data_IF_583726044935
#
_entry.id   IF_583726044935
#
_cell.length_a   1.000
_cell.length_b   1.000
_cell.length_c   1.000
_cell.angle_alpha   90.00
_cell.angle_beta   90.00
_cell.angle_gamma   90.00
#
_symmetry.space_group_name_H-M   'P 1'
#
loop_
_entity.id
_entity.type
_entity.pdbx_description
1 polymer ?
#
# COMPACT_ATOMS: atom_id res chain seq x y z
N UNK A 1 -5.85 -10.77 4.39
CA UNK A 1 -5.50 -10.12 3.01
C UNK A 1 -6.78 -10.14 2.34
N UNK A 2 -7.05 -9.03 1.73
CA UNK A 2 -8.79 -9.26 0.84
C UNK A 2 -8.25 -7.92 -0.65
N UNK A 3 -8.00 -8.54 -1.60
CA UNK A 3 -8.15 -8.48 -3.14
C UNK A 3 -9.24 -7.48 -3.16
N UNK A 4 -9.53 -6.70 -4.07
CA UNK A 4 -10.32 -5.24 -4.34
C UNK A 4 -10.28 -5.51 -5.96
N UNK A 5 -11.34 -5.91 -6.68
CA UNK A 5 -11.39 -6.24 -8.29
C UNK A 5 -11.35 -4.17 -8.45
N UNK A 6 -10.34 -4.23 -9.41
CA UNK A 6 -10.14 -2.29 -9.48
C UNK A 6 -10.04 -2.71 -11.15
N UNK A 7 -10.62 -1.14 -11.56
CA UNK A 7 -10.67 -1.15 -13.44
C UNK A 7 -8.98 -0.86 -13.75
N UNK A 8 -7.91 -0.46 -12.48
CA UNK A 8 -6.66 0.33 -12.66
C UNK A 8 -5.93 -1.31 -13.36
N UNK A 9 -6.00 -2.30 -12.91
CA UNK A 9 -4.95 -3.56 -13.04
C UNK A 9 -4.59 -3.40 -14.42
N UNK A 10 -3.82 -4.40 -14.86
CA UNK A 10 -3.29 -3.71 -16.22
C UNK A 10 -3.23 -2.75 -16.96
N UNK A 11 -3.26 -1.85 -16.13
CA UNK A 11 -3.13 -0.39 -16.74
C UNK A 11 -1.75 0.03 -16.85
N UNK A 12 -1.50 1.09 -17.71
CA UNK A 12 -0.10 1.33 -18.16
C UNK A 12 0.21 2.76 -17.65
N UNK A 13 0.77 3.36 -17.14
CA UNK A 13 0.70 4.81 -16.99
C UNK A 13 2.13 5.48 -16.49
N UNK A 14 2.38 6.37 -16.84
CA UNK A 14 3.81 7.24 -15.90
C UNK A 14 3.91 7.30 -14.63
N UNK A 15 4.96 7.00 -13.67
CA UNK A 15 5.23 6.55 -12.60
C UNK A 15 4.68 8.34 -11.43
N UNK A 16 5.23 8.99 -12.74
CA UNK A 16 4.82 10.55 -12.03
C UNK A 16 3.31 10.86 -11.88
N UNK A 17 2.84 10.45 -12.78
CA UNK A 17 1.37 10.89 -13.11
C UNK A 17 0.42 10.00 -11.61
N UNK A 18 1.01 8.64 -11.67
CA UNK A 18 0.29 7.97 -10.66
C UNK A 18 0.82 8.45 -9.38
N UNK A 19 1.64 8.82 -9.10
CA UNK A 19 2.50 9.18 -8.03
C UNK A 19 2.07 10.60 -7.55
N UNK A 20 1.55 11.44 -8.50
CA UNK A 20 0.95 12.87 -8.37
C UNK A 20 -0.82 12.36 -8.21
N UNK A 21 -1.39 11.70 -8.60
CA UNK A 21 -2.36 11.46 -8.13
C UNK A 21 -3.02 10.89 -7.03
N UNK A 22 -2.43 9.63 -6.65
CA UNK A 22 -2.38 8.95 -5.58
C UNK A 22 -1.54 9.75 -4.19
N UNK A 23 -0.97 10.75 -4.27
CA UNK A 23 -0.35 11.50 -3.41
C UNK A 23 -1.32 12.80 -3.14
N UNK A 24 -2.25 12.63 -3.90
CA UNK A 24 -3.45 14.12 -3.56
C UNK A 24 -4.24 13.40 -2.59
N UNK A 25 -4.44 12.09 -2.65
CA UNK A 25 -5.13 10.81 -2.46
C UNK A 25 -5.02 10.62 -0.72
N UNK A 26 -4.24 10.70 -0.06
CA UNK A 26 -2.99 10.05 1.04
C UNK A 26 -2.40 9.10 0.91
N UNK A 27 -2.04 8.53 -0.23
CA UNK A 27 -1.47 7.59 -0.76
C UNK A 27 -0.06 8.12 -0.42
N UNK A 28 1.14 6.81 -0.05
CA UNK A 28 2.42 7.55 0.06
C UNK A 28 2.78 5.76 -0.92
N UNK A 29 4.10 6.21 -1.76
CA UNK A 29 5.32 5.43 -1.99
C UNK A 29 5.56 4.46 -1.02
N UNK A 30 5.77 3.08 -1.08
CA UNK A 30 5.76 2.18 -0.15
C UNK A 30 7.47 2.22 0.31
N UNK A 31 7.76 2.20 1.44
CA UNK A 31 9.65 2.17 1.94
C UNK A 31 9.61 0.73 0.97
N UNK A 32 9.36 -0.31 0.84
CA UNK A 32 10.25 -1.02 -0.03
C UNK A 32 9.70 -1.21 -1.52
N UNK A 33 9.93 -0.43 -2.60
CA UNK A 33 10.19 -0.09 -3.94
C UNK A 33 11.44 -0.12 -4.29
N UNK A 34 11.63 -0.63 -5.46
CA UNK A 34 13.42 -1.28 -5.97
C UNK A 34 12.70 -0.68 -7.87
N UNK A 35 13.62 -1.29 -8.38
CA UNK A 35 13.83 -0.75 -10.23
C UNK A 35 13.14 -1.65 -10.99
N UNK A 36 12.33 -3.09 -9.92
CA UNK A 36 11.33 -3.73 -10.96
C UNK A 36 10.14 -3.67 -10.35
N UNK A 37 10.16 -2.70 -9.37
CA UNK A 37 8.26 -2.10 -9.07
C UNK A 37 8.54 -1.86 -7.30
N UNK A 38 6.82 -1.84 -6.83
CA UNK A 38 7.14 -1.24 -5.59
C UNK A 38 5.69 -1.28 -5.37
N UNK A 39 4.83 -0.43 -4.41
CA UNK A 39 3.36 -0.51 -3.71
C UNK A 39 3.24 1.23 -3.14
N UNK A 40 2.03 1.31 -3.89
CA UNK A 40 1.57 2.78 -3.27
C UNK A 40 0.23 2.23 -1.97
N UNK A 41 0.94 2.61 -1.10
CA UNK A 41 -0.11 2.49 -0.06
C UNK A 41 -0.52 3.46 0.61
N UNK A 42 -2.17 3.11 1.16
CA UNK A 42 -2.84 4.04 1.72
C UNK A 42 -3.02 3.86 3.48
N UNK A 43 -2.71 4.26 4.27
CA UNK A 43 -3.63 3.70 5.83
C UNK A 43 -4.72 3.61 5.84
N UNK A 44 -5.48 2.91 5.99
CA UNK A 44 -6.94 3.30 6.36
C UNK A 44 -7.51 3.19 7.49
N UNK A 45 -6.33 3.32 9.08
CA UNK A 45 -6.42 3.37 10.11
C UNK A 45 -5.85 4.76 10.61
N UNK A 46 -5.67 5.15 12.16
CA UNK A 46 -4.95 5.82 13.01
C UNK A 46 -3.60 5.18 13.28
N UNK A 47 -3.80 3.75 13.63
CA UNK A 47 -2.63 3.12 14.34
C UNK A 47 -1.59 2.29 13.07
N UNK A 48 -2.06 2.90 11.54
CA UNK A 48 -0.93 2.03 10.96
C UNK A 48 -1.03 1.11 10.54
N UNK A 49 -2.46 0.21 11.52
CA UNK A 49 -2.01 -1.06 11.32
C UNK A 49 -2.80 -1.65 9.95
N UNK A 50 -3.76 -1.47 9.29
CA UNK A 50 -4.47 -1.00 8.07
C UNK A 50 -4.13 -0.74 6.92
N UNK A 51 -3.38 -1.73 5.69
CA UNK A 51 -3.12 -0.26 4.60
C UNK A 51 -3.81 -1.02 3.50
N UNK A 52 -4.19 0.16 2.64
CA UNK A 52 -4.52 -0.33 1.28
C UNK A 52 -3.52 -0.02 0.53
N UNK A 53 -3.04 -1.19 -0.27
CA UNK A 53 -2.06 -1.45 -1.44
C UNK A 53 -2.14 -1.59 -2.57
N UNK A 54 -1.23 -0.64 -3.48
CA UNK A 54 -1.57 -0.88 -4.65
C UNK A 54 0.00 -0.98 -5.40
N UNK A 55 -0.19 -2.19 -6.15
CA UNK A 55 1.10 -2.87 -6.55
C UNK A 55 1.18 -2.36 -8.07
N UNK A 56 2.52 -1.93 -8.02
CA UNK A 56 3.10 -1.78 -9.88
C UNK A 56 4.42 -2.79 -10.07
N UNK A 57 4.43 -2.63 -11.30
CA UNK A 57 5.61 -3.36 -11.72
C UNK A 57 6.24 -2.24 -13.07
N UNK A 58 7.52 -1.59 -12.97
CA UNK A 58 7.73 -1.13 -13.84
C UNK A 58 8.11 -1.81 -15.49
N UNK A 59 8.04 -1.35 -16.52
CA UNK A 59 7.91 -2.46 -17.60
C UNK A 59 8.54 -1.14 -18.44
N UNK A 60 9.29 -0.37 -18.33
CA UNK A 60 9.73 0.84 -18.64
C UNK A 60 11.10 1.79 -17.98
N UNK A 61 11.93 2.58 -18.37
CA UNK A 61 12.65 3.58 -17.36
C UNK A 61 13.35 3.56 -16.25
N UNK A 62 13.32 4.27 -15.64
CA UNK A 62 13.69 4.15 -14.04
C UNK A 62 13.24 5.04 -13.06
N UNK A 63 12.74 4.59 -11.85
CA UNK A 63 12.21 5.52 -10.80
C UNK A 63 13.34 6.38 -9.67
N UNK A 64 13.17 7.63 -10.70
CA UNK A 64 13.95 8.67 -9.78
C UNK A 64 13.93 8.80 -7.95
N UNK A 65 14.58 9.13 -7.19
CA UNK A 65 14.49 9.74 -5.87
C UNK A 65 13.82 11.09 -5.80
N UNK A 66 14.23 11.97 -7.32
CA UNK A 66 13.58 13.02 -6.99
C UNK A 66 12.69 12.76 -7.45
N UNK A 67 11.42 13.47 -6.84
CA UNK A 67 10.14 13.82 -7.47
C UNK A 67 9.87 14.47 -8.26
N UNK A 68 8.44 13.83 -8.98
CA UNK A 68 8.89 14.54 -10.98
C UNK A 68 9.83 14.33 -11.72
N UNK A 69 10.81 13.53 -11.48
CA UNK A 69 12.04 13.55 -12.53
C UNK A 69 11.99 11.83 -12.70
N UNK A 70 11.08 10.94 -12.65
CA UNK A 70 11.18 9.48 -12.79
C UNK A 70 10.22 9.63 -14.59
N UNK A 71 11.08 8.66 -15.36
CA UNK A 71 11.07 8.40 -16.44
C UNK A 71 10.18 7.07 -16.44
N UNK A 72 10.31 6.62 -15.46
CA UNK A 72 9.61 5.17 -15.34
C UNK A 72 8.03 5.14 -16.00
N UNK A 73 7.87 4.04 -16.81
CA UNK A 73 6.53 4.11 -17.36
C UNK A 73 5.67 2.45 -16.52
N UNK A 74 5.09 2.66 -15.89
CA UNK A 74 4.60 1.73 -14.83
C UNK A 74 3.42 0.68 -15.68
N UNK A 75 3.47 -0.42 -14.90
CA UNK A 75 1.84 -1.30 -14.78
C UNK A 75 1.27 -1.87 -13.78
N UNK A 76 0.38 -1.15 -13.49
CA UNK A 76 -0.65 -1.38 -11.78
C UNK A 76 -1.28 -2.76 -12.19
N UNK A 77 -1.23 -3.34 -10.68
CA UNK A 77 -1.88 -4.61 -10.25
C UNK A 77 -3.04 -4.40 -9.56
N UNK A 78 -3.61 -5.43 -9.14
CA UNK A 78 -4.84 -5.41 -8.25
C UNK A 78 -4.46 -4.95 -7.21
N UNK A 79 -5.25 -3.50 -6.58
CA UNK A 79 -4.92 -3.94 -5.01
C UNK A 79 -5.70 -4.44 -3.92
N UNK A 80 -5.33 -4.49 -2.90
CA UNK A 80 -5.50 -4.92 -1.74
C UNK A 80 -5.83 -4.83 -0.46
N UNK A 81 -6.19 -4.86 0.74
CA UNK A 81 -6.25 -4.67 1.96
C UNK A 81 -5.32 -5.76 3.07
N UNK A 82 -4.43 -5.38 3.38
CA UNK A 82 -3.63 -5.71 4.33
C UNK A 82 -4.05 -5.15 5.81
N UNK A 83 -3.97 -6.23 6.77
CA UNK A 83 -4.40 -5.72 8.46
C UNK A 83 -2.90 -6.35 8.94
N UNK A 84 -1.95 -5.74 9.51
CA UNK A 84 -0.95 -6.00 10.37
C UNK A 84 -1.54 -5.69 11.44
N UNK A 85 -1.92 -7.02 12.20
CA UNK A 85 -2.01 -7.59 13.36
C UNK A 85 -0.90 -7.62 14.38
N UNK A 86 -0.26 -6.62 14.85
CA UNK A 86 0.71 -6.70 15.77
C UNK A 86 0.05 -7.70 17.05
N UNK A 87 1.10 -8.41 17.37
CA UNK A 87 0.81 -9.48 18.61
C UNK A 87 1.40 -8.76 19.66
N UNK A 88 0.26 -7.63 20.13
CA UNK A 88 0.63 -7.62 21.44
C UNK A 88 0.23 -8.12 22.51
N UNK A 89 1.91 -8.96 22.77
CA UNK A 89 1.40 -10.43 23.64
C UNK A 89 0.77 -10.05 24.70
N UNK A 90 -0.18 -10.95 25.61
CA UNK A 90 -0.75 -10.89 26.59
C UNK A 90 0.77 -11.40 27.46
N UNK A 91 1.47 -10.56 28.24
CA UNK A 91 1.82 -10.77 29.47
C UNK A 91 1.48 -9.94 30.94
N UNK A 92 0.41 -10.24 31.41
CA UNK A 92 0.26 -10.07 32.66
C UNK A 92 1.24 -9.24 33.76
N UNK A 93 2.42 -9.78 33.54
CA UNK A 93 3.46 -9.94 34.84
C UNK A 93 4.73 -9.76 34.09
N UNK A 94 5.29 -8.63 34.13
CA UNK A 94 6.80 -8.12 34.47
C UNK A 94 7.12 -7.27 33.57
N UNK A 95 7.59 -5.93 33.73
CA UNK A 95 9.30 -5.33 33.55
C UNK A 95 9.33 -4.53 32.22
N UNK A 96 8.75 -3.29 31.70
CA UNK A 96 9.41 -2.60 30.99
C UNK A 96 10.78 -2.04 30.95
N UNK A 97 11.75 -2.75 30.20
CA UNK A 97 12.88 -3.00 29.99
C UNK A 97 13.12 -2.29 28.24
N UNK A 98 13.25 -1.09 28.32
CA UNK A 98 13.56 -0.22 27.34
C UNK A 98 14.77 -0.39 27.05
N UNK A 99 14.92 -1.99 26.03
CA UNK A 99 16.18 -2.22 25.23
C UNK A 99 15.92 -3.38 24.54
N UNK A 100 15.67 -2.71 22.85
CA UNK A 100 15.31 -3.81 21.80
C UNK A 100 14.48 -2.85 20.43
N UNK A 101 14.55 -1.98 19.90
CA UNK A 101 14.18 -0.66 19.44
C UNK A 101 14.35 -1.16 17.71
N UNK A 102 14.69 -2.63 17.86
CA UNK A 102 15.22 -3.48 16.23
C UNK A 102 13.93 -4.10 16.11
N UNK A 103 13.16 -3.29 15.92
CA UNK A 103 11.63 -4.43 15.75
C UNK A 103 11.73 -5.31 14.71
N UNK A 104 11.53 -6.49 14.63
CA UNK A 104 11.16 -7.36 13.67
C UNK A 104 10.19 -7.34 12.20
N UNK A 105 10.63 -6.47 11.42
CA UNK A 105 9.26 -5.62 10.65
C UNK A 105 8.57 -7.08 9.90
N UNK A 106 9.52 -8.27 9.90
CA UNK A 106 9.07 -9.74 9.21
C UNK A 106 8.23 -10.50 10.27
N UNK A 107 7.85 -10.38 11.51
CA UNK A 107 7.31 -11.19 12.68
C UNK A 107 5.51 -11.42 11.89
N UNK A 108 5.61 -12.66 11.13
CA UNK A 108 4.50 -13.33 10.71
C UNK A 108 2.99 -13.31 11.95
N UNK A 109 1.93 -12.85 11.37
CA UNK A 109 1.02 -12.51 12.00
C UNK A 109 0.59 -13.85 13.29
N UNK A 110 0.09 -13.86 14.09
CA UNK A 110 -0.81 -14.98 14.97
C UNK A 110 -1.78 -15.74 14.26
N UNK A 111 -2.69 -14.57 13.66
CA UNK A 111 -3.63 -15.66 12.39
C UNK A 111 -3.68 -14.91 11.13
N UNK A 112 -3.27 -15.15 10.57
CA UNK A 112 -3.35 -15.35 8.82
C UNK A 112 -4.59 -14.82 8.23
N UNK A 113 -5.44 -15.59 8.98
CA UNK A 113 -7.11 -15.46 8.58
C UNK A 113 -7.87 -14.73 9.18
N UNK A 114 -7.69 -13.96 10.32
CA UNK A 114 -7.92 -12.50 11.13
C UNK A 114 -9.15 -12.43 9.69
N UNK A 115 -9.97 -11.93 9.54
CA UNK A 115 -10.78 -11.47 8.22
C UNK A 115 -10.56 -10.01 8.45
N UNK A 116 -10.18 -9.55 7.42
CA UNK A 116 -9.98 -8.25 7.42
C UNK A 116 -11.94 -7.60 7.40
N UNK A 117 -11.72 -6.95 8.33
CA UNK A 117 -13.49 -6.74 8.47
C UNK A 117 -14.24 -6.33 7.43
N UNK A 118 -15.17 -6.35 7.11
CA UNK A 118 -16.24 -5.58 6.33
C UNK A 118 -16.37 -4.39 6.23
N UNK A 119 -15.71 -3.36 7.53
CA UNK A 119 -15.29 -1.88 7.69
C UNK A 119 -13.65 -1.80 6.76
N UNK A 120 -12.82 -2.14 6.77
CA UNK A 120 -11.46 -2.16 5.78
C UNK A 120 -12.12 -2.57 4.45
N UNK A 121 -12.36 -3.57 4.37
CA UNK A 121 -12.56 -4.14 2.98
C UNK A 121 -13.60 -2.98 1.85
N UNK A 122 -14.59 -2.14 2.33
CA UNK A 122 -15.55 -0.86 2.51
C UNK A 122 -14.34 0.42 2.08
N UNK A 123 -13.74 0.69 3.55
CA UNK A 123 -12.60 1.75 3.30
C UNK A 123 -12.16 1.62 1.95
N UNK A 124 -11.50 0.69 2.09
CA UNK A 124 -10.33 0.05 0.81
C UNK A 124 -11.15 0.30 -0.71
N UNK A 125 -12.14 -0.22 -0.47
CA UNK A 125 -13.58 -0.47 -2.16
C UNK A 125 -13.28 1.16 -2.12
N UNK A 126 -13.60 2.05 -1.47
CA UNK A 126 -13.97 3.67 -1.47
C UNK A 126 -12.57 4.03 -1.92
N UNK A 127 -11.50 3.81 -1.34
CA UNK A 127 -10.74 4.26 -1.58
C UNK A 127 -9.89 4.39 -3.06
N UNK A 128 -10.14 2.84 -3.47
CA UNK A 128 -9.59 2.23 -4.67
C UNK A 128 -10.53 3.06 -6.09
N UNK A 129 -12.15 3.34 -5.60
CA UNK A 129 -12.87 3.89 -6.28
C UNK A 129 -12.51 5.31 -6.51
N UNK A 130 -11.98 6.05 -5.65
CA UNK A 130 -11.68 8.04 -5.67
C UNK A 130 -9.90 7.68 -6.53
N UNK A 131 -9.12 6.74 -6.39
CA UNK A 131 -7.95 6.81 -7.23
C UNK A 131 -8.38 6.07 -8.85
N UNK A 132 -9.47 5.29 -9.58
CA UNK A 132 -9.99 5.27 -10.34
C UNK A 132 -10.43 6.58 -11.04
N UNK A 133 -11.42 7.38 -9.93
CA UNK A 133 -11.85 8.44 -10.71
C UNK A 133 -10.47 9.60 -10.74
N UNK A 134 -9.56 9.88 -10.06
CA UNK A 134 -8.53 10.88 -9.99
C UNK A 134 -7.35 10.60 -11.23
N UNK A 135 -7.41 8.89 -11.79
CA UNK A 135 -6.72 8.68 -13.07
C UNK A 135 -7.79 8.08 -14.19
N UNK A 136 -8.78 8.53 -14.16
CA UNK A 136 -9.53 8.96 -15.70
C UNK A 136 -9.24 9.13 -16.30
N UNK A 137 -8.91 10.16 -16.66
CA UNK A 137 -7.97 11.03 -17.50
C UNK A 137 -6.99 10.74 -18.09
N UNK A 138 -5.85 9.61 -17.44
CA UNK A 138 -4.67 8.76 -17.74
C UNK A 138 -4.84 7.32 -18.80
N UNK A 139 -5.95 6.96 -18.14
CA UNK A 139 -6.38 5.19 -17.89
C UNK A 139 -6.99 5.05 -19.50
N UNK A 140 -6.76 6.09 -20.14
CA UNK A 140 -7.96 5.66 -21.77
C UNK A 140 -7.22 4.84 -22.61
#
# INVERSE_FOLDING_TARGET
MITISSQIAGKQLAFDEMNQASNALGFMLGGNWDYDGGFFDQSLDTENKVWLRVPFKVINGEISSEVGHSDAYIELSEPFVLNHVYNEGNDPSGNVSVISASFNQFQAPIDPDAPVSDKWAQKGKQAVVRLEEALKHLLK
#
